data_IF_890760292341
#
_entry.id   IF_890760292341
#
_cell.length_a   1.000
_cell.length_b   1.000
_cell.length_c   1.000
_cell.angle_alpha   90.00
_cell.angle_beta   90.00
_cell.angle_gamma   90.00
#
_symmetry.space_group_name_H-M   'P 1'
#
loop_
_entity.id
_entity.type
_entity.pdbx_description
1 polymer ?
#
# COMPACT_ATOMS: atom_id res chain seq x y z
N UNK A 1 39.36 4.13 30.65
CA UNK A 1 40.78 4.25 29.74
C UNK A 1 41.48 4.38 31.24
N UNK A 2 42.36 3.41 32.04
CA UNK A 2 43.25 3.13 33.36
C UNK A 2 43.76 1.99 32.74
N UNK A 3 45.00 1.97 32.74
CA UNK A 3 45.78 1.36 32.00
C UNK A 3 46.67 0.47 33.48
N UNK A 4 46.47 -0.72 33.48
CA UNK A 4 46.64 -1.34 34.79
C UNK A 4 47.95 -2.47 34.29
N UNK A 5 49.39 -2.09 34.42
CA UNK A 5 50.33 -3.30 34.03
C UNK A 5 50.75 -4.04 34.74
N UNK A 6 50.29 -5.16 34.43
CA UNK A 6 50.80 -6.45 35.32
C UNK A 6 52.57 -7.10 34.26
N UNK A 7 52.77 -6.87 35.41
CA UNK A 7 54.35 -7.38 35.62
C UNK A 7 54.40 -8.80 35.00
N UNK A 8 55.66 -8.76 33.85
CA UNK A 8 55.24 -10.33 33.64
C UNK A 8 56.38 -10.90 34.72
N UNK A 9 56.43 -11.92 35.36
CA UNK A 9 57.11 -12.97 36.02
C UNK A 9 58.30 -13.48 35.00
N UNK A 10 59.65 -13.68 35.18
CA UNK A 10 60.18 -14.38 34.19
C UNK A 10 60.54 -15.60 34.53
N UNK A 11 59.79 -16.85 35.42
CA UNK A 11 60.10 -17.58 36.15
C UNK A 11 59.77 -19.08 35.56
N UNK A 12 58.86 -18.69 33.84
CA UNK A 12 58.30 -19.63 33.97
C UNK A 12 58.74 -20.71 32.82
N UNK A 13 60.00 -20.52 32.60
CA UNK A 13 61.06 -21.44 31.41
C UNK A 13 61.28 -22.86 31.64
N UNK A 14 61.41 -22.96 33.18
CA UNK A 14 61.75 -24.69 33.46
C UNK A 14 60.87 -24.86 33.53
N UNK A 15 59.31 -24.88 33.71
CA UNK A 15 58.20 -25.70 33.80
C UNK A 15 57.60 -26.35 32.13
N UNK A 16 58.24 -25.64 30.86
CA UNK A 16 57.85 -25.82 30.12
C UNK A 16 58.72 -27.02 29.09
N UNK A 17 59.59 -27.84 29.52
CA UNK A 17 60.52 -28.59 29.19
C UNK A 17 60.05 -29.44 29.71
N UNK A 18 59.51 -29.84 30.93
CA UNK A 18 59.17 -30.99 31.65
C UNK A 18 57.71 -31.53 31.14
N UNK A 19 56.55 -30.42 31.21
CA UNK A 19 55.16 -30.33 30.66
C UNK A 19 55.57 -31.12 29.21
N UNK A 20 56.58 -30.41 28.23
CA UNK A 20 56.81 -30.94 27.15
C UNK A 20 57.01 -32.89 26.80
N UNK A 21 57.81 -32.94 27.76
CA UNK A 21 58.34 -34.85 28.16
C UNK A 21 56.59 -35.51 28.18
N UNK A 22 56.15 -34.87 29.64
CA UNK A 22 55.39 -35.83 30.08
C UNK A 22 54.15 -36.03 28.99
N UNK A 23 53.60 -34.95 27.82
CA UNK A 23 52.69 -34.78 27.02
C UNK A 23 52.87 -36.32 25.79
N UNK A 24 54.46 -36.22 25.34
CA UNK A 24 55.06 -36.67 24.68
C UNK A 24 54.43 -38.29 25.05
N UNK A 25 55.02 -38.55 26.01
CA UNK A 25 55.34 -39.76 27.17
C UNK A 25 53.59 -40.26 26.71
N UNK A 26 52.19 -39.58 27.02
CA UNK A 26 51.02 -39.49 27.46
C UNK A 26 50.84 -39.89 25.74
N UNK A 27 51.32 -39.27 24.83
CA UNK A 27 50.90 -39.69 23.27
C UNK A 27 51.19 -40.82 22.96
N UNK A 28 52.50 -40.86 23.20
CA UNK A 28 52.89 -42.34 23.05
C UNK A 28 52.13 -43.67 24.01
N UNK A 29 51.98 -43.70 24.72
CA UNK A 29 51.16 -44.50 25.67
C UNK A 29 49.36 -44.80 25.01
N UNK A 30 49.60 -43.39 24.71
CA UNK A 30 47.80 -43.59 23.91
C UNK A 30 48.11 -44.15 21.97
N UNK A 31 49.27 -43.93 21.77
CA UNK A 31 49.28 -44.79 20.56
C UNK A 31 49.48 -46.12 20.11
N UNK A 32 50.47 -46.76 21.61
CA UNK A 32 50.57 -48.24 21.41
C UNK A 32 49.33 -48.70 21.94
N UNK A 33 48.22 -48.24 23.38
CA UNK A 33 47.04 -48.31 23.06
C UNK A 33 45.95 -48.83 21.90
N UNK A 34 46.35 -47.51 20.87
CA UNK A 34 45.61 -47.65 19.71
C UNK A 34 46.03 -48.71 18.71
N UNK A 35 47.65 -48.98 18.70
CA UNK A 35 48.01 -50.04 18.14
C UNK A 35 47.71 -51.55 18.63
N UNK A 36 47.59 -51.31 19.46
CA UNK A 36 46.77 -52.89 20.39
C UNK A 36 45.33 -53.30 19.89
N UNK A 37 44.88 -52.29 20.15
CA UNK A 37 43.52 -52.28 19.41
C UNK A 37 43.37 -52.62 17.88
N UNK A 38 43.98 -52.17 17.45
CA UNK A 38 44.15 -52.24 15.56
C UNK A 38 43.96 -53.57 15.43
N UNK A 39 45.73 -54.05 16.36
CA UNK A 39 45.83 -55.21 16.39
C UNK A 39 44.76 -56.19 16.62
N UNK A 40 44.08 -56.15 17.54
CA UNK A 40 43.08 -56.96 17.84
C UNK A 40 41.59 -56.61 16.81
N UNK A 41 41.80 -55.19 16.19
CA UNK A 41 40.43 -55.56 15.23
C UNK A 41 40.70 -56.28 14.12
N UNK A 42 41.92 -56.25 13.55
CA UNK A 42 42.88 -57.16 12.69
C UNK A 42 42.54 -58.67 12.90
N UNK A 43 42.97 -59.37 13.49
CA UNK A 43 42.72 -60.79 14.51
C UNK A 43 41.07 -60.91 14.11
N UNK A 44 40.13 -60.03 14.84
CA UNK A 44 38.68 -60.29 14.59
C UNK A 44 38.76 -60.34 12.88
N UNK A 45 39.25 -59.43 11.99
CA UNK A 45 38.59 -58.90 10.59
C UNK A 45 39.16 -60.39 9.98
N UNK A 46 40.59 -61.39 10.29
CA UNK A 46 40.97 -62.76 9.56
C UNK A 46 39.54 -63.67 9.97
N UNK A 47 39.71 -63.42 11.33
CA UNK A 47 38.67 -64.82 11.82
C UNK A 47 37.43 -64.47 11.10
N UNK A 48 36.61 -63.60 10.16
CA UNK A 48 35.25 -63.19 9.60
C UNK A 48 35.96 -64.14 8.20
N UNK A 49 36.57 -64.32 7.38
CA UNK A 49 37.50 -64.98 6.15
C UNK A 49 36.99 -66.51 6.19
N UNK A 50 37.28 -67.32 7.02
CA UNK A 50 37.85 -68.54 7.38
C UNK A 50 36.46 -69.30 6.45
N UNK A 51 36.65 -69.73 5.50
CA UNK A 51 35.09 -70.81 4.43
C UNK A 51 35.20 -72.03 4.94
N UNK A 52 34.17 -72.05 6.00
CA UNK A 52 34.33 -73.63 6.41
C UNK A 52 33.10 -74.45 5.94
N UNK A 53 32.82 -75.69 5.46
CA UNK A 53 32.38 -76.45 4.39
C UNK A 53 31.40 -77.72 4.84
N UNK A 54 31.30 -77.61 6.24
CA UNK A 54 29.94 -78.27 6.97
C UNK A 54 29.00 -77.45 8.48
N UNK A 55 27.82 -77.64 7.81
CA UNK A 55 26.45 -76.90 8.30
C UNK A 55 26.32 -77.04 9.98
N UNK A 56 26.53 -78.33 10.35
CA UNK A 56 26.84 -78.44 12.00
C UNK A 56 28.05 -77.94 12.50
N UNK A 57 29.05 -78.40 12.36
CA UNK A 57 30.21 -77.75 12.87
C UNK A 57 30.53 -76.35 12.62
N UNK A 58 30.03 -75.79 11.32
CA UNK A 58 29.39 -74.05 11.40
C UNK A 58 28.84 -73.96 12.86
N UNK A 59 27.60 -74.51 13.16
CA UNK A 59 26.77 -73.70 14.16
C UNK A 59 27.58 -73.93 15.25
N UNK A 60 27.85 -75.26 15.63
CA UNK A 60 28.69 -75.58 16.98
C UNK A 60 29.61 -74.37 16.74
N UNK A 61 30.69 -74.16 16.03
CA UNK A 61 31.89 -73.23 15.94
C UNK A 61 31.13 -71.64 16.29
N UNK A 62 30.40 -71.69 16.02
CA UNK A 62 29.71 -70.27 15.67
C UNK A 62 28.83 -69.88 17.24
N UNK A 63 28.74 -70.64 17.83
CA UNK A 63 28.12 -71.12 19.53
C UNK A 63 28.80 -70.88 20.09
N UNK A 64 30.28 -71.57 20.15
CA UNK A 64 31.39 -71.32 20.43
C UNK A 64 31.92 -70.09 20.49
N UNK A 65 31.85 -69.13 19.46
CA UNK A 65 32.45 -68.14 19.53
C UNK A 65 31.34 -67.15 20.02
N UNK A 66 30.16 -67.07 20.08
CA UNK A 66 29.40 -66.12 20.91
C UNK A 66 29.36 -66.45 22.29
N UNK A 67 29.91 -67.45 23.01
CA UNK A 67 29.65 -67.71 24.50
C UNK A 67 31.47 -67.31 24.71
N UNK A 68 32.65 -67.29 23.86
CA UNK A 68 33.63 -66.55 24.33
C UNK A 68 33.80 -65.34 24.36
N UNK A 69 33.08 -64.69 22.73
CA UNK A 69 32.89 -62.98 22.71
C UNK A 69 31.79 -62.37 24.37
N UNK A 70 31.34 -63.30 24.52
CA UNK A 70 30.10 -62.86 25.62
C UNK A 70 30.79 -62.77 26.65
N UNK A 71 31.75 -63.97 27.20
CA UNK A 71 32.48 -64.16 27.82
C UNK A 71 33.28 -62.85 28.49
N UNK A 72 34.74 -62.81 27.24
CA UNK A 72 35.15 -61.62 26.89
C UNK A 72 34.68 -60.09 27.54
N UNK A 73 33.41 -59.92 26.66
CA UNK A 73 32.39 -58.59 26.78
C UNK A 73 31.94 -58.81 28.42
N UNK A 74 31.58 -59.82 29.00
CA UNK A 74 31.39 -59.25 30.39
C UNK A 74 32.49 -59.65 31.41
N UNK A 75 33.70 -59.88 30.79
CA UNK A 75 34.61 -59.40 31.76
C UNK A 75 35.41 -57.92 31.51
N UNK A 76 35.32 -57.52 29.95
CA UNK A 76 35.38 -56.14 30.30
C UNK A 76 34.95 -55.10 30.62
N UNK A 77 33.58 -55.54 30.99
CA UNK A 77 32.16 -54.61 31.63
C UNK A 77 32.58 -54.54 33.31
N UNK A 78 33.47 -55.84 33.80
CA UNK A 78 33.60 -55.76 34.91
C UNK A 78 35.12 -55.22 35.33
N UNK A 79 36.24 -55.29 34.24
CA UNK A 79 37.42 -54.50 34.41
C UNK A 79 37.50 -53.58 34.07
N UNK A 80 37.58 -52.60 35.17
CA UNK A 80 37.90 -50.85 35.26
C UNK A 80 38.83 -50.47 34.28
N UNK A 81 38.28 -50.21 33.15
CA UNK A 81 39.26 -49.51 32.41
C UNK A 81 40.56 -48.70 32.83
N UNK A 82 42.10 -49.25 32.67
CA UNK A 82 43.15 -48.89 33.04
C UNK A 82 42.84 -47.40 32.46
N UNK A 83 42.41 -46.37 32.83
CA UNK A 83 42.59 -45.32 32.89
C UNK A 83 44.48 -44.81 32.75
N UNK A 84 44.53 -44.53 31.72
CA UNK A 84 46.25 -43.79 31.36
C UNK A 84 46.17 -42.71 33.03
N UNK A 85 47.60 -43.09 33.33
CA UNK A 85 47.68 -42.41 34.91
C UNK A 85 47.89 -40.77 34.30
N UNK A 86 46.93 -40.02 34.35
CA UNK A 86 46.66 -38.29 34.49
C UNK A 86 47.86 -37.95 35.49
N UNK A 87 49.40 -37.95 34.83
CA UNK A 87 49.85 -36.66 35.77
C UNK A 87 49.17 -35.03 36.51
N UNK A 88 48.91 -35.01 37.34
CA UNK A 88 48.14 -33.75 38.02
C UNK A 88 48.80 -33.31 36.97
N UNK A 89 49.42 -32.60 36.81
CA UNK A 89 50.21 -31.44 35.72
C UNK A 89 49.23 -31.41 34.57
N UNK A 90 49.09 -32.23 33.91
CA UNK A 90 48.07 -32.19 32.73
C UNK A 90 47.19 -32.10 33.03
N UNK A 91 45.94 -32.67 34.27
CA UNK A 91 45.11 -32.43 34.33
C UNK A 91 44.83 -30.90 34.46
N UNK A 92 45.64 -30.44 35.47
CA UNK A 92 46.02 -28.68 36.00
C UNK A 92 45.93 -27.98 34.52
N UNK A 93 46.72 -28.64 33.47
CA UNK A 93 46.98 -27.50 32.23
C UNK A 93 45.42 -28.07 31.24
N UNK A 94 45.35 -29.01 31.24
CA UNK A 94 43.74 -29.04 30.76
C UNK A 94 42.85 -28.14 31.40
N UNK A 95 42.27 -28.58 32.43
CA UNK A 95 41.36 -27.50 33.42
C UNK A 95 41.87 -25.91 32.74
N UNK A 96 42.95 -25.41 33.27
CA UNK A 96 43.71 -24.27 32.69
C UNK A 96 42.66 -23.77 31.19
N UNK A 97 43.06 -24.91 30.03
CA UNK A 97 43.05 -24.58 29.13
C UNK A 97 41.23 -24.61 28.89
N UNK A 98 41.13 -25.55 29.05
CA UNK A 98 39.33 -25.24 28.97
C UNK A 98 38.54 -23.94 29.46
N UNK A 99 38.73 -23.55 31.05
CA UNK A 99 38.28 -22.55 31.74
C UNK A 99 38.81 -21.34 30.39
N UNK A 100 39.88 -21.31 30.37
CA UNK A 100 40.29 -20.04 29.49
C UNK A 100 39.48 -20.13 28.04
N UNK A 101 39.26 -21.30 27.43
CA UNK A 101 38.10 -21.45 26.10
C UNK A 101 36.72 -20.75 26.63
N UNK A 102 36.36 -21.45 27.70
CA UNK A 102 35.13 -20.82 28.17
C UNK A 102 34.92 -19.25 28.65
N UNK A 103 35.79 -18.76 29.23
CA UNK A 103 36.56 -17.53 29.67
C UNK A 103 36.22 -16.52 28.30
N UNK A 104 36.64 -16.79 27.05
CA UNK A 104 36.55 -16.10 25.64
C UNK A 104 35.09 -15.84 25.13
N UNK A 105 34.69 -17.36 25.69
CA UNK A 105 33.31 -17.99 24.75
C UNK A 105 32.43 -16.98 25.41
N UNK A 106 32.46 -16.87 26.48
CA UNK A 106 31.82 -16.05 27.60
C UNK A 106 31.68 -14.21 27.39
N UNK A 107 32.95 -14.21 27.12
CA UNK A 107 32.99 -12.93 26.84
C UNK A 107 32.76 -12.44 25.33
N UNK A 108 32.87 -13.17 24.29
CA UNK A 108 31.99 -12.80 23.14
C UNK A 108 30.72 -13.18 23.54
N UNK A 109 30.08 -13.65 23.69
CA UNK A 109 28.65 -13.79 24.14
C UNK A 109 28.14 -12.48 25.20
N UNK A 110 29.04 -12.35 25.70
CA UNK A 110 28.49 -10.93 26.75
C UNK A 110 28.79 -10.23 25.44
N UNK A 111 29.47 -9.38 24.92
CA UNK A 111 29.74 -8.50 23.99
C UNK A 111 28.98 -8.49 23.32
N UNK A 112 28.27 -9.86 22.18
CA UNK A 112 27.27 -9.59 21.52
C UNK A 112 25.99 -9.59 21.92
N UNK A 113 25.51 -9.63 23.40
CA UNK A 113 24.65 -9.58 24.38
C UNK A 113 24.32 -7.74 24.58
N UNK A 114 25.61 -7.39 25.22
CA UNK A 114 25.39 -5.81 25.30
C UNK A 114 25.11 -4.87 23.79
N UNK A 115 25.88 -5.26 22.74
CA UNK A 115 26.05 -4.66 21.70
C UNK A 115 24.36 -4.73 20.98
N UNK A 116 23.91 -5.90 21.76
CA UNK A 116 22.47 -6.02 21.01
C UNK A 116 21.24 -5.27 21.85
N UNK A 117 21.85 -5.35 23.25
CA UNK A 117 21.13 -4.31 23.79
C UNK A 117 20.84 -2.78 23.67
N UNK A 118 22.24 -2.37 23.95
CA UNK A 118 22.68 -0.92 23.09
C UNK A 118 21.66 -0.57 21.80
N UNK A 119 21.76 -1.38 20.73
CA UNK A 119 20.89 -1.61 19.78
C UNK A 119 19.16 -1.05 20.31
N UNK A 120 18.95 -1.89 20.84
CA UNK A 120 17.50 -2.06 21.12
C UNK A 120 17.16 -0.75 22.10
N UNK A 121 17.98 -0.11 22.74
CA UNK A 121 17.95 0.72 23.00
C UNK A 121 17.30 1.77 22.34
N UNK A 122 18.38 1.99 21.33
CA UNK A 122 18.47 2.94 19.97
C UNK A 122 16.98 3.04 19.49
N UNK A 123 16.67 1.41 19.05
CA UNK A 123 15.82 1.59 18.35
C UNK A 123 13.87 2.19 18.97
N UNK A 124 14.47 1.73 20.40
CA UNK A 124 12.98 1.70 20.98
C UNK A 124 13.14 3.67 21.63
N UNK A 125 13.88 4.22 21.37
CA UNK A 125 14.13 5.59 21.82
C UNK A 125 13.69 5.92 20.05
N UNK A 126 13.84 5.45 19.04
CA UNK A 126 13.68 5.87 17.69
C UNK A 126 11.95 5.66 17.95
N UNK A 127 11.18 4.37 18.38
CA UNK A 127 10.27 4.24 17.99
C UNK A 127 8.94 5.06 18.87
N UNK A 128 9.69 5.25 20.14
CA UNK A 128 9.27 6.45 21.26
C UNK A 128 9.01 7.81 20.14
N UNK A 129 10.01 8.11 19.65
CA UNK A 129 9.80 9.53 19.03
C UNK A 129 8.76 9.34 18.03
N UNK A 130 8.96 8.52 17.21
CA UNK A 130 8.00 7.97 16.19
C UNK A 130 6.41 8.19 16.62
N UNK A 131 5.88 7.22 17.83
CA UNK A 131 5.05 7.62 18.55
C UNK A 131 4.67 8.64 18.97
N UNK A 132 5.34 9.64 18.91
CA UNK A 132 4.93 11.17 19.80
C UNK A 132 4.60 12.05 18.93
N UNK A 133 5.41 11.74 17.25
CA UNK A 133 5.01 12.88 16.34
C UNK A 133 4.10 12.00 15.52
N UNK A 134 3.57 11.15 15.75
CA UNK A 134 2.18 10.57 15.23
C UNK A 134 0.91 11.17 16.16
N UNK A 135 1.29 10.74 17.66
CA UNK A 135 -0.03 11.85 18.32
C UNK A 135 -0.11 13.15 17.79
N UNK A 136 1.03 13.96 18.10
CA UNK A 136 0.97 15.16 17.10
C UNK A 136 0.17 15.52 16.14
N UNK A 137 0.72 14.63 15.41
CA UNK A 137 -0.65 14.58 13.91
C UNK A 137 -1.88 14.43 13.74
N UNK A 138 -2.33 13.14 14.84
CA UNK A 138 -3.59 13.28 15.30
C UNK A 138 -4.36 13.78 16.24
N UNK A 139 -3.60 15.13 17.09
CA UNK A 139 -3.91 16.09 17.90
C UNK A 139 -4.37 17.12 16.58
N UNK A 140 -3.71 17.63 15.71
CA UNK A 140 -3.44 18.43 14.64
C UNK A 140 -4.99 18.26 13.60
N UNK A 141 -4.79 16.56 13.24
CA UNK A 141 -6.46 16.61 12.70
C UNK A 141 -6.74 16.66 13.22
N UNK A 142 -6.78 16.48 14.58
CA UNK A 142 -8.41 17.02 15.68
C UNK A 142 -8.91 17.86 15.56
N UNK A 143 -8.00 18.43 15.45
CA UNK A 143 -8.48 19.78 16.11
C UNK A 143 -8.85 20.97 14.50
N UNK A 144 -8.23 20.24 13.15
CA UNK A 144 -8.48 20.69 12.16
C UNK A 144 -10.35 20.34 11.86
N UNK A 145 -10.46 18.96 12.12
CA UNK A 145 -11.74 18.26 11.83
C UNK A 145 -12.75 18.98 13.00
N UNK A 146 -11.99 19.42 14.26
CA UNK A 146 -13.34 20.02 15.23
C UNK A 146 -13.39 21.38 14.09
N UNK A 147 -12.59 22.22 13.72
CA UNK A 147 -12.79 23.50 12.68
C UNK A 147 -13.65 23.22 11.76
N UNK A 148 -13.07 22.08 10.71
CA UNK A 148 -14.22 21.86 9.83
C UNK A 148 -15.86 21.31 10.32
N UNK A 149 -16.02 20.90 11.42
CA UNK A 149 -16.92 20.91 11.94
C UNK A 149 -18.21 21.97 12.40
N UNK A 150 -17.09 22.58 13.11
CA UNK A 150 -18.02 23.71 13.26
C UNK A 150 -18.31 25.05 11.94
N UNK A 151 -17.14 25.04 11.15
CA UNK A 151 -17.80 25.45 10.00
C UNK A 151 -18.62 24.98 9.13
N UNK A 152 -18.79 23.77 8.66
CA UNK A 152 -19.99 22.86 8.25
C UNK A 152 -21.31 23.73 9.27
N UNK A 153 -21.35 23.58 10.08
CA UNK A 153 -22.31 24.20 11.22
C UNK A 153 -22.78 25.43 10.47
N UNK A 154 -21.23 26.42 10.49
CA UNK A 154 -21.84 27.74 10.59
C UNK A 154 -21.87 28.16 9.07
N UNK A 155 -21.93 27.19 8.15
CA UNK A 155 -22.33 27.31 7.11
C UNK A 155 -23.43 26.22 6.63
N UNK A 156 -24.04 26.29 7.23
CA UNK A 156 -25.66 25.47 7.16
C UNK A 156 -26.05 25.19 5.48
N UNK A 157 -26.29 24.38 5.17
CA UNK A 157 -26.60 24.09 3.87
C UNK A 157 -27.92 24.40 3.76
N UNK A 158 -28.54 24.88 4.83
CA UNK A 158 -29.84 25.64 4.80
C UNK A 158 -29.64 27.15 4.41
N UNK A 159 -28.39 27.79 4.78
CA UNK A 159 -27.46 29.59 3.92
C UNK A 159 -27.92 29.22 2.27
N UNK A 160 -26.94 28.48 2.04
CA UNK A 160 -26.99 28.44 0.64
C UNK A 160 -27.78 27.97 -0.29
N UNK A 161 -28.60 27.05 0.41
CA UNK A 161 -30.18 26.73 -0.13
C UNK A 161 -30.39 27.68 -0.26
N UNK A 162 -31.22 28.58 0.72
CA UNK A 162 -31.57 30.26 0.88
C UNK A 162 -31.17 30.87 -0.41
N UNK A 163 -29.61 30.94 -0.19
CA UNK A 163 -29.02 32.03 -0.88
C UNK A 163 -29.43 31.61 -2.53
N UNK A 164 -29.69 30.33 -2.71
CA UNK A 164 -29.31 29.76 -4.20
C UNK A 164 -31.29 30.41 -4.64
N UNK A 165 -32.14 29.80 -3.76
CA UNK A 165 -33.45 30.06 -3.68
C UNK A 165 -33.82 31.54 -3.88
N UNK A 166 -33.14 32.51 -3.83
CA UNK A 166 -33.12 34.05 -3.91
C UNK A 166 -32.59 34.18 -4.79
N UNK A 167 -31.73 34.22 -5.10
CA UNK A 167 -31.12 33.90 -6.66
C UNK A 167 -31.99 33.77 -7.66
N UNK A 168 -32.50 32.63 -7.34
CA UNK A 168 -33.48 31.73 -8.55
C UNK A 168 -34.54 32.60 -9.25
N UNK A 169 -35.04 33.14 -7.81
CA UNK A 169 -36.42 34.15 -7.27
C UNK A 169 -35.77 35.27 -7.91
N UNK A 170 -34.89 36.05 -7.80
CA UNK A 170 -34.32 37.50 -8.18
C UNK A 170 -34.50 37.14 -10.03
N UNK A 171 -33.79 36.12 -9.81
CA UNK A 171 -33.48 35.74 -11.99
C UNK A 171 -35.11 35.29 -12.54
N UNK A 172 -35.76 35.26 -11.93
CA UNK A 172 -37.23 35.18 -11.93
C UNK A 172 -37.87 36.26 -12.47
N UNK A 173 -38.02 37.46 -11.29
CA UNK A 173 -38.57 38.56 -11.58
C UNK A 173 -38.04 39.21 -12.40
N UNK A 174 -36.78 39.02 -12.66
CA UNK A 174 -36.31 40.07 -13.72
C UNK A 174 -36.61 39.62 -15.53
N UNK A 175 -36.66 38.28 -15.38
CA UNK A 175 -37.25 37.37 -16.61
C UNK A 175 -38.61 38.19 -16.93
N UNK A 176 -39.49 38.08 -16.21
CA UNK A 176 -41.00 38.17 -15.93
C UNK A 176 -40.97 40.41 -16.52
N UNK A 177 -40.09 40.79 -15.56
CA UNK A 177 -40.08 42.49 -15.60
C UNK A 177 -39.44 42.57 -17.16
N UNK A 178 -38.51 41.81 -17.89
CA UNK A 178 -38.15 42.32 -19.07
C UNK A 178 -39.07 41.97 -20.00
N UNK A 179 -39.56 40.70 -20.09
CA UNK A 179 -40.61 40.34 -20.74
C UNK A 179 -41.85 41.41 -21.06
N UNK A 180 -42.48 42.52 -19.59
CA UNK A 180 -43.26 43.13 -19.69
C UNK A 180 -42.93 43.87 -20.21
N UNK A 181 -41.83 45.02 -19.91
CA UNK A 181 -41.20 45.84 -20.88
C UNK A 181 -40.72 45.46 -22.39
N UNK A 182 -40.56 44.38 -22.79
CA UNK A 182 -40.61 44.15 -24.33
C UNK A 182 -41.83 44.12 -24.44
N UNK A 183 -42.92 43.71 -24.16
CA UNK A 183 -43.83 43.12 -24.69
C UNK A 183 -45.00 44.77 -24.90
N UNK A 184 -44.82 45.54 -24.01
CA UNK A 184 -44.71 46.97 -23.76
C UNK A 184 -44.65 47.80 -24.90
N UNK A 185 -43.08 47.51 -25.21
CA UNK A 185 -42.30 48.97 -26.42
C UNK A 185 -42.76 48.02 -27.93
N UNK A 186 -43.04 46.61 -27.73
CA UNK A 186 -43.13 46.04 -28.82
C UNK A 186 -45.28 46.69 -29.74
N UNK A 187 -46.09 46.86 -28.48
CA UNK A 187 -47.19 47.40 -29.17
C UNK A 187 -47.23 48.45 -29.30
N UNK A 188 -46.13 49.06 -28.40
CA UNK A 188 -46.22 50.99 -28.76
C UNK A 188 -45.36 51.28 -30.37
N UNK A 189 -44.41 50.27 -30.30
CA UNK A 189 -43.90 50.84 -31.88
C UNK A 189 -43.69 49.77 -32.61
N UNK A 190 -44.94 48.63 -32.91
CA UNK A 190 -44.97 48.16 -33.98
C UNK A 190 -46.73 47.58 -33.71
N UNK A 191 -47.54 48.15 -33.73
CA UNK A 191 -49.18 48.37 -33.78
C UNK A 191 -49.24 47.69 -35.32
N UNK A 192 -50.53 46.78 -35.50
CA UNK A 192 -50.73 45.64 -36.71
C UNK A 192 -51.43 46.55 -37.56
N UNK A 193 -51.36 46.92 -38.69
CA UNK A 193 -51.54 47.90 -39.25
C UNK A 193 -53.21 48.28 -39.96
N UNK A 194 -54.16 47.16 -39.23
CA UNK A 194 -55.36 47.66 -39.30
C UNK A 194 -56.54 48.26 -38.23
N UNK A 195 -55.65 49.08 -37.61
CA UNK A 195 -55.73 50.02 -35.94
C UNK A 195 -56.84 51.09 -36.82
N UNK A 196 -55.97 51.69 -37.61
CA UNK A 196 -55.74 53.14 -38.19
C UNK A 196 -55.97 53.26 -39.53
N UNK A 197 -55.92 53.27 -40.43
CA UNK A 197 -56.21 53.48 -42.02
C UNK A 197 -57.94 53.44 -42.89
N UNK A 198 -58.24 54.58 -42.78
CA UNK A 198 -59.33 54.62 -43.47
C UNK A 198 -59.18 54.49 -45.05
N UNK A 199 -60.11 53.43 -45.32
CA UNK A 199 -60.10 53.00 -47.41
C UNK A 199 -59.37 53.53 -48.23
N UNK A 200 -59.19 52.76 -49.01
CA UNK A 200 -59.28 51.91 -50.33
C UNK A 200 -58.96 51.25 -51.44
N UNK A 201 -60.03 51.00 -51.79
CA UNK A 201 -60.24 49.85 -52.35
C UNK A 201 -59.61 49.13 -53.12
N UNK A 202 -59.17 48.02 -53.25
CA UNK A 202 -59.03 46.89 -54.14
C UNK A 202 -58.80 45.40 -54.02
N UNK A 203 -59.83 45.01 -54.05
CA UNK A 203 -59.51 43.32 -54.71
C UNK A 203 -58.70 42.54 -54.76
N UNK A 204 -58.97 41.66 -53.90
CA UNK A 204 -57.82 40.19 -53.98
C UNK A 204 -58.36 39.09 -52.75
N UNK A 205 -59.11 38.21 -52.59
CA UNK A 205 -59.00 36.73 -52.44
C UNK A 205 -59.12 37.14 -50.18
N UNK A 206 -59.53 37.28 -49.74
CA UNK A 206 -59.76 36.92 -48.02
C UNK A 206 -59.16 35.34 -47.65
N UNK A 207 -58.14 35.01 -46.93
CA UNK A 207 -57.65 34.65 -46.03
C UNK A 207 -57.89 35.49 -44.94
N UNK A 208 -59.01 35.54 -44.05
CA UNK A 208 -59.10 36.62 -42.57
C UNK A 208 -58.57 35.62 -41.66
N UNK A 209 -56.92 35.17 -41.69
CA UNK A 209 -56.20 34.82 -40.96
C UNK A 209 -56.35 36.06 -39.74
N UNK A 210 -56.69 35.49 -38.53
CA UNK A 210 -56.15 36.69 -37.70
C UNK A 210 -54.68 37.03 -37.16
N UNK A 211 -54.05 38.17 -37.66
CA UNK A 211 -52.71 38.30 -37.57
C UNK A 211 -52.36 38.52 -36.50
N UNK A 212 -51.37 38.22 -35.89
CA UNK A 212 -50.89 38.23 -34.62
C UNK A 212 -49.83 38.83 -34.89
N UNK A 213 -49.62 39.56 -33.39
CA UNK A 213 -48.40 40.60 -33.15
C UNK A 213 -47.26 40.15 -32.77
N UNK A 214 -46.49 41.43 -33.33
CA UNK A 214 -44.89 40.48 -32.97
C UNK A 214 -44.33 40.19 -31.98
N UNK A 215 -44.74 40.59 -30.70
CA UNK A 215 -44.63 40.14 -29.38
C UNK A 215 -44.91 38.62 -29.68
N UNK A 216 -46.72 38.57 -30.24
CA UNK A 216 -46.91 37.04 -29.83
C UNK A 216 -45.93 36.24 -30.66
N UNK A 217 -45.19 35.90 -32.08
CA UNK A 217 -45.01 35.79 -32.62
C UNK A 217 -42.96 35.65 -32.17
N UNK A 218 -42.77 36.78 -31.28
CA UNK A 218 -41.44 36.26 -30.87
C UNK A 218 -41.83 35.38 -29.47
N UNK A 219 -42.98 35.08 -28.82
CA UNK A 219 -42.92 34.46 -27.55
C UNK A 219 -43.19 32.92 -28.00
N UNK A 220 -44.17 32.71 -29.48
CA UNK A 220 -44.13 31.32 -30.42
C UNK A 220 -42.73 31.09 -30.35
N UNK A 221 -41.90 31.96 -30.69
CA UNK A 221 -40.24 31.20 -31.01
C UNK A 221 -39.11 31.12 -29.86
N UNK A 222 -39.89 31.73 -28.73
CA UNK A 222 -39.10 31.85 -27.70
C UNK A 222 -39.66 30.48 -26.54
N UNK A 223 -40.95 30.59 -26.68
CA UNK A 223 -41.35 29.45 -26.22
C UNK A 223 -40.69 27.89 -26.74
N UNK A 224 -41.11 27.87 -28.54
CA UNK A 224 -40.20 26.61 -29.23
C UNK A 224 -38.47 26.73 -29.04
N UNK A 225 -38.19 27.65 -28.55
CA UNK A 225 -36.15 27.48 -28.31
C UNK A 225 -36.04 26.25 -27.02
N UNK A 226 -37.58 27.17 -25.98
CA UNK A 226 -37.17 26.53 -24.66
C UNK A 226 -38.02 25.00 -24.33
N UNK A 227 -39.04 24.93 -24.85
CA UNK A 227 -39.72 23.44 -25.02
C UNK A 227 -39.20 22.28 -25.66
N UNK A 228 -38.18 22.78 -26.57
CA UNK A 228 -37.82 21.95 -27.86
C UNK A 228 -36.55 22.15 -28.53
N UNK A 229 -35.80 22.62 -27.75
CA UNK A 229 -34.12 22.42 -27.66
C UNK A 229 -33.77 21.89 -28.89
N UNK A 230 -34.14 20.17 -29.62
CA UNK A 230 -33.69 19.82 -30.50
C UNK A 230 -34.62 20.06 -32.02
N UNK A 231 -35.37 20.74 -31.63
CA UNK A 231 -36.00 21.49 -32.53
C UNK A 231 -37.02 22.72 -32.81
N UNK A 232 -35.78 23.33 -32.93
CA UNK A 232 -36.35 25.27 -32.65
C UNK A 232 -37.25 25.81 -33.85
N UNK A 233 -37.14 24.58 -35.22
CA UNK A 233 -38.32 25.51 -36.23
C UNK A 233 -39.63 25.95 -35.70
N UNK A 234 -39.93 27.02 -36.02
CA UNK A 234 -41.62 27.02 -36.07
C UNK A 234 -42.01 27.90 -37.62
N UNK A 235 -42.81 26.76 -38.41
CA UNK A 235 -43.65 27.02 -39.46
C UNK A 235 -44.43 28.33 -39.80
N UNK A 236 -44.00 29.28 -40.58
CA UNK A 236 -44.77 30.13 -40.79
C UNK A 236 -45.89 29.82 -41.26
N UNK A 237 -47.32 30.36 -41.02
CA UNK A 237 -48.42 30.37 -41.11
C UNK A 237 -49.04 31.41 -41.60
N UNK A 238 -50.59 31.63 -42.05
CA UNK A 238 -50.99 32.28 -42.58
C UNK A 238 -51.07 33.50 -41.49
N UNK A 239 -51.19 33.22 -40.32
CA UNK A 239 -51.53 34.48 -38.98
C UNK A 239 -50.11 35.22 -39.25
N UNK A 240 -49.21 35.08 -39.46
CA UNK A 240 -47.82 35.41 -39.35
C UNK A 240 -47.80 36.69 -40.33
N UNK A 241 -47.73 38.28 -39.71
CA UNK A 241 -47.39 39.04 -40.86
C UNK A 241 -46.32 38.99 -41.56
N UNK A 242 -46.31 38.80 -43.08
CA UNK A 242 -45.03 38.84 -43.54
C UNK A 242 -44.02 40.23 -43.37
N UNK A 243 -44.40 41.78 -43.34
CA UNK A 243 -43.43 42.22 -42.72
C UNK A 243 -42.75 42.53 -41.44
N UNK A 244 -43.51 41.82 -40.45
CA UNK A 244 -42.72 41.09 -39.04
C UNK A 244 -41.90 40.13 -39.32
N UNK A 245 -42.38 39.25 -39.92
CA UNK A 245 -41.31 37.87 -40.55
C UNK A 245 -40.18 38.74 -41.25
N UNK A 246 -40.22 39.45 -41.97
CA UNK A 246 -39.07 39.99 -42.69
C UNK A 246 -37.98 40.78 -42.12
N UNK A 247 -39.20 41.51 -40.74
CA UNK A 247 -37.87 42.42 -39.99
C UNK A 247 -36.92 41.42 -39.21
N UNK A 248 -37.96 40.64 -38.58
CA UNK A 248 -37.08 39.37 -37.94
C UNK A 248 -35.71 39.11 -38.94
N UNK A 249 -36.09 38.65 -39.86
CA UNK A 249 -34.97 38.08 -40.75
C UNK A 249 -34.27 38.85 -41.19
N UNK A 250 -34.51 40.06 -41.57
CA UNK A 250 -33.44 41.02 -41.96
C UNK A 250 -32.51 41.38 -40.72
N UNK A 251 -32.89 41.69 -39.62
CA UNK A 251 -32.08 42.12 -38.09
C UNK A 251 -31.46 40.78 -37.92
N UNK A 252 -31.48 39.41 -37.84
CA UNK A 252 -30.52 38.59 -38.19
C UNK A 252 -31.27 37.89 -37.10
N UNK A 253 -32.64 38.40 -36.12
CA UNK A 253 -33.16 37.31 -34.83
C UNK A 253 -33.91 36.36 -35.25
N UNK A 254 -34.46 35.98 -36.17
CA UNK A 254 -34.82 35.00 -36.68
C UNK A 254 -33.92 34.37 -37.85
N UNK A 255 -33.49 32.82 -38.21
CA UNK A 255 -32.93 32.23 -39.52
C UNK A 255 -33.87 31.75 -39.70
N UNK A 256 -34.41 32.03 -41.22
CA UNK A 256 -34.78 30.55 -41.85
C UNK A 256 -33.97 29.01 -42.13
N UNK A 257 -34.63 27.92 -42.15
CA UNK A 257 -34.37 27.01 -42.45
C UNK A 257 -33.47 26.33 -43.64
N UNK A 258 -32.41 25.79 -43.45
CA UNK A 258 -31.61 25.56 -44.81
C UNK A 258 -32.35 24.94 -45.74
N UNK A 259 -32.96 24.06 -45.33
CA UNK A 259 -34.04 22.96 -46.22
C UNK A 259 -35.79 23.78 -46.64
N UNK A 260 -36.15 24.38 -46.00
CA UNK A 260 -37.09 24.74 -45.68
C UNK A 260 -37.56 25.96 -45.88
N UNK A 261 -38.01 26.84 -46.58
CA UNK A 261 -38.11 28.65 -46.24
C UNK A 261 -39.19 28.83 -45.65
N UNK A 262 -40.20 27.66 -45.64
CA UNK A 262 -41.49 28.33 -44.28
C UNK A 262 -41.05 27.41 -43.43
N UNK A 263 -40.21 27.76 -42.85
CA UNK A 263 -39.29 27.42 -41.36
C UNK A 263 -38.60 28.42 -40.88
N UNK A 264 -38.99 29.26 -39.38
CA UNK A 264 -37.94 29.82 -39.10
C UNK A 264 -37.92 29.38 -37.62
N UNK A 265 -36.63 30.35 -37.17
CA UNK A 265 -36.08 29.60 -35.49
C UNK A 265 -35.44 31.16 -35.29
N UNK A 266 -35.10 31.13 -33.66
CA UNK A 266 -34.98 32.48 -33.28
C UNK A 266 -33.30 32.00 -33.37
N UNK A 267 -32.52 32.88 -33.76
CA UNK A 267 -31.16 33.16 -33.27
C UNK A 267 -30.34 32.83 -32.06
N UNK A 268 -29.26 31.82 -31.89
CA UNK A 268 -28.83 32.05 -30.33
C UNK A 268 -28.33 32.80 -30.34
N UNK A 269 -28.17 33.59 -28.86
CA UNK A 269 -27.88 34.82 -28.64
C UNK A 269 -26.49 34.41 -27.59
N UNK A 270 -26.44 33.31 -27.55
CA UNK A 270 -25.39 32.63 -25.87
C UNK A 270 -24.33 32.19 -26.55
N UNK A 271 -23.52 33.82 -27.00
CA UNK A 271 -22.17 34.05 -27.14
C UNK A 271 -20.71 34.84 -26.27
#
# INVERSE_FOLDING_TARGET
MSVSQEDLDPDSTTDIEDVTDTKEELIKKCEEMWKDMEECQNKLSLVGTETLTDSNAQLSLLIMQVKCLTAELSQWQKETPEIIPLNEEVLVTLGKEEFQKLRHDLELVLSTIQSKNEKLKEDLEREQQWLDEQQQVLESLTVLHSELKHQIVTVSESRIFNELKTKLHDTKEYKEKLLITLSEFLEDHFPLPDRNVKKKKKNIQESTAQLITLHEILEILLNKLFDAPHDPYVKVSDSFWPPYVELLLRNGIALRHPEDPTRIRLEAFHQ
#
